data_IF_603847601181
#
_entry.id   IF_603847601181
#
_cell.length_a   1.000
_cell.length_b   1.000
_cell.length_c   1.000
_cell.angle_alpha   90.00
_cell.angle_beta   90.00
_cell.angle_gamma   90.00
#
_symmetry.space_group_name_H-M   'P 1'
#
loop_
_entity.id
_entity.type
_entity.pdbx_description
1 polymer ?
#
# COMPACT_ATOMS: atom_id res chain seq x y z
N UNK A 1 23.20 11.71 -14.09
CA UNK A 1 21.79 11.58 -14.02
C UNK A 1 21.42 10.84 -12.88
N UNK A 2 20.97 11.21 -12.14
CA UNK A 2 19.91 10.23 -11.57
C UNK A 2 18.98 9.59 -12.26
N UNK A 3 18.85 8.10 -12.08
CA UNK A 3 17.70 7.54 -12.93
C UNK A 3 16.05 7.88 -12.22
N UNK A 4 15.34 7.85 -13.03
CA UNK A 4 14.04 8.62 -12.43
C UNK A 4 13.01 7.26 -11.48
N UNK A 5 12.92 7.42 -10.50
CA UNK A 5 12.04 6.68 -10.29
C UNK A 5 10.50 6.60 -10.32
N UNK A 6 10.03 5.46 -10.87
CA UNK A 6 8.96 5.54 -11.69
C UNK A 6 7.60 5.07 -10.38
N UNK A 7 6.29 5.41 -10.94
CA UNK A 7 5.14 5.35 -10.23
C UNK A 7 4.68 3.41 -10.55
N UNK A 8 4.40 2.60 -9.97
CA UNK A 8 3.79 1.25 -10.38
C UNK A 8 2.05 1.47 -10.35
N UNK A 9 1.91 1.03 -11.79
CA UNK A 9 0.33 1.57 -12.54
C UNK A 9 0.01 -0.01 -13.31
N UNK A 10 -1.04 -0.45 -12.37
CA UNK A 10 -1.84 -1.93 -13.58
C UNK A 10 -0.53 -2.36 -14.22
N UNK A 11 0.59 -2.76 -12.97
CA UNK A 11 1.45 -4.04 -13.05
C UNK A 11 2.56 -3.37 -13.78
N UNK A 12 2.74 -2.40 -14.08
CA UNK A 12 4.28 -2.14 -14.97
C UNK A 12 4.72 -0.40 -14.16
N UNK A 13 5.86 -0.46 -14.59
CA UNK A 13 6.61 0.92 -13.93
C UNK A 13 6.42 2.03 -15.07
N UNK A 14 5.88 2.97 -15.27
CA UNK A 14 5.49 4.11 -15.75
C UNK A 14 5.86 5.56 -15.24
N UNK A 15 6.65 6.43 -15.89
CA UNK A 15 6.83 7.73 -15.99
C UNK A 15 5.80 8.23 -15.59
N UNK A 16 5.81 9.04 -14.56
CA UNK A 16 4.68 10.48 -14.46
C UNK A 16 4.47 11.77 -15.72
N UNK A 17 3.26 12.56 -15.23
CA UNK A 17 3.49 13.55 -15.94
C UNK A 17 4.93 15.01 -15.41
N UNK A 18 4.87 14.87 -14.43
CA UNK A 18 6.05 15.51 -13.62
C UNK A 18 6.81 14.87 -12.69
N UNK A 19 7.70 15.54 -12.17
CA UNK A 19 8.53 14.74 -10.91
C UNK A 19 9.35 15.88 -10.00
N UNK A 20 9.53 15.12 -9.06
CA UNK A 20 10.36 15.49 -7.73
C UNK A 20 11.20 15.78 -7.43
N UNK A 21 12.13 16.21 -7.02
CA UNK A 21 13.50 16.02 -6.14
C UNK A 21 13.06 15.39 -4.30
N UNK A 22 13.96 14.49 -4.88
CA UNK A 22 13.85 13.86 -3.00
C UNK A 22 15.50 13.87 -2.32
N UNK A 23 15.45 15.11 -1.55
CA UNK A 23 16.81 15.23 -0.57
C UNK A 23 17.02 14.56 1.20
N UNK A 24 17.80 14.29 1.16
CA UNK A 24 18.06 14.09 2.77
C UNK A 24 17.69 15.57 3.77
N UNK A 25 16.92 15.66 4.28
CA UNK A 25 16.80 16.83 5.69
C UNK A 25 17.78 16.81 6.62
N UNK A 26 18.63 15.56 6.47
CA UNK A 26 20.07 16.08 7.76
C UNK A 26 21.32 16.60 6.39
N UNK A 27 20.95 16.46 5.45
CA UNK A 27 21.77 17.12 4.01
C UNK A 27 21.31 17.59 3.10
N UNK A 28 20.98 18.97 2.64
CA UNK A 28 20.52 19.42 1.54
C UNK A 28 20.79 18.93 -0.30
N UNK A 29 22.06 18.98 0.03
CA UNK A 29 23.29 18.28 -0.78
C UNK A 29 22.83 16.82 -1.44
N UNK A 30 23.13 16.30 -0.40
CA UNK A 30 22.55 14.78 -0.80
C UNK A 30 21.21 14.58 -1.38
N UNK A 31 21.09 14.49 -2.65
CA UNK A 31 19.97 13.99 -3.85
C UNK A 31 19.53 12.44 -3.83
N UNK A 32 18.86 12.58 -3.40
CA UNK A 32 18.27 11.10 -2.83
C UNK A 32 17.82 10.08 -4.13
N UNK A 33 17.14 10.87 -5.15
CA UNK A 33 16.66 10.88 -6.12
C UNK A 33 15.64 11.59 -6.88
N UNK A 34 15.06 11.11 -8.19
CA UNK A 34 13.93 11.68 -8.62
C UNK A 34 12.58 10.92 -8.66
N UNK A 35 11.74 11.52 -8.42
CA UNK A 35 10.52 10.77 -8.19
C UNK A 35 9.21 11.26 -9.00
N UNK A 36 8.73 10.57 -10.03
CA UNK A 36 7.36 10.69 -10.68
C UNK A 36 6.54 11.23 -10.44
N UNK A 37 5.75 11.97 -10.62
CA UNK A 37 4.01 12.18 -10.03
C UNK A 37 3.00 12.01 -10.98
N UNK A 38 1.89 11.15 -10.66
CA UNK A 38 1.32 10.36 -11.73
C UNK A 38 0.14 11.81 -11.64
N UNK A 39 -0.43 11.42 -13.31
CA UNK A 39 -1.69 12.22 -13.94
C UNK A 39 -2.73 11.73 -12.94
N UNK A 40 -3.52 11.96 -13.09
CA UNK A 40 -5.04 11.96 -13.01
C UNK A 40 -5.33 10.65 -13.71
N UNK A 41 -4.88 10.30 -15.10
CA UNK A 41 -5.70 9.51 -16.32
C UNK A 41 -4.64 8.76 -15.42
N UNK A 42 -3.48 8.27 -15.19
CA UNK A 42 -2.69 7.00 -14.76
C UNK A 42 -3.26 6.59 -13.33
N UNK A 43 -3.97 7.68 -12.48
CA UNK A 43 -4.75 6.77 -11.19
C UNK A 43 -5.80 6.42 -11.88
N UNK A 44 -6.82 7.02 -12.77
CA UNK A 44 -8.02 6.48 -13.13
C UNK A 44 -7.78 4.99 -13.81
N UNK A 45 -6.60 4.65 -14.68
CA UNK A 45 -6.15 3.35 -15.22
C UNK A 45 -5.51 2.71 -14.19
N UNK A 46 -5.75 2.79 -13.04
CA UNK A 46 -5.09 1.99 -11.66
C UNK A 46 -5.78 1.82 -11.05
N UNK A 47 -7.02 2.01 -11.11
CA UNK A 47 -8.33 2.09 -10.60
C UNK A 47 -9.24 1.34 -11.38
N UNK A 48 -9.38 1.26 -12.44
CA UNK A 48 -10.30 0.58 -13.28
C UNK A 48 -9.29 -1.03 -13.61
N UNK A 49 -8.13 -0.87 -13.53
CA UNK A 49 -7.69 -2.49 -13.46
C UNK A 49 -7.63 -3.07 -12.13
N UNK A 50 -7.29 -2.10 -10.70
CA UNK A 50 -7.37 -3.18 -9.63
C UNK A 50 -8.91 -3.51 -9.25
N UNK A 51 -9.67 -3.07 -9.98
CA UNK A 51 -11.53 -3.95 -9.93
C UNK A 51 -11.32 -5.63 -10.58
N UNK A 52 -10.61 -5.12 -11.21
CA UNK A 52 -10.49 -6.25 -12.14
C UNK A 52 -9.52 -7.47 -11.96
N UNK A 53 -8.39 -7.34 -11.42
CA UNK A 53 -7.17 -7.86 -10.48
C UNK A 53 -7.46 -8.10 -8.92
N UNK A 54 -8.98 -7.92 -8.70
CA UNK A 54 -9.52 -7.85 -7.26
C UNK A 54 -9.86 -8.89 -6.94
N UNK A 55 -11.06 -8.48 -8.32
CA UNK A 55 -11.53 -10.03 -8.24
C UNK A 55 -11.11 -11.43 -8.69
N UNK A 56 -9.52 -11.51 -9.32
CA UNK A 56 -9.02 -12.76 -9.17
C UNK A 56 -8.31 -12.98 -8.32
N UNK A 57 -7.61 -11.83 -7.33
CA UNK A 57 -7.05 -12.08 -6.19
C UNK A 57 -8.08 -12.89 -5.02
N UNK A 58 -9.23 -12.31 -4.93
CA UNK A 58 -9.97 -13.00 -4.51
C UNK A 58 -10.38 -14.29 -4.49
N UNK A 59 -10.43 -14.78 -5.66
CA UNK A 59 -10.93 -16.11 -6.10
C UNK A 59 -9.68 -16.99 -5.47
N UNK A 60 -8.08 -16.22 -5.45
CA UNK A 60 -6.90 -16.81 -5.07
C UNK A 60 -6.94 -18.34 -3.51
N UNK A 61 -6.33 -19.55 -3.50
CA UNK A 61 -6.25 -19.88 -2.52
C UNK A 61 -5.63 -19.31 -1.48
N UNK A 62 -6.32 -19.37 -0.22
CA UNK A 62 -5.80 -18.83 0.79
C UNK A 62 -4.00 -19.37 1.20
N UNK A 63 -3.38 -20.68 0.69
CA UNK A 63 -2.19 -20.53 0.35
C UNK A 63 -1.24 -19.86 -0.38
N UNK A 64 -1.67 -19.58 -1.63
CA UNK A 64 -0.96 -18.76 -2.82
C UNK A 64 -1.12 -16.96 -1.61
N UNK A 65 -2.04 -16.65 -1.31
CA UNK A 65 -2.23 -15.47 -0.19
C UNK A 65 -1.25 -15.07 0.62
N UNK A 66 -0.98 -16.11 1.55
CA UNK A 66 -0.02 -16.48 2.98
C UNK A 66 1.52 -16.60 1.96
N UNK A 67 1.53 -17.42 1.05
CA UNK A 67 3.08 -17.67 0.55
C UNK A 67 3.55 -15.64 0.01
N UNK A 68 2.78 -15.54 -1.01
CA UNK A 68 2.85 -14.11 -1.22
C UNK A 68 3.30 -12.96 -0.27
N UNK A 69 2.23 -12.94 0.64
CA UNK A 69 2.57 -12.04 2.04
C UNK A 69 3.91 -12.47 2.74
N UNK A 70 3.96 -14.07 3.14
CA UNK A 70 5.34 -14.34 4.23
C UNK A 70 6.45 -13.99 2.99
N UNK A 71 6.54 -13.77 1.50
CA UNK A 71 7.89 -13.98 0.86
C UNK A 71 8.35 -11.91 1.02
N UNK A 72 7.25 -11.49 1.12
CA UNK A 72 7.48 -9.80 1.26
C UNK A 72 7.83 -9.63 2.43
N UNK A 73 7.26 -9.93 3.72
CA UNK A 73 7.96 -9.82 4.71
C UNK A 73 8.78 -10.14 5.00
N UNK A 74 9.58 -11.70 4.71
CA UNK A 74 10.95 -12.02 4.94
C UNK A 74 11.45 -11.22 4.07
N UNK A 75 11.33 -10.96 3.13
CA UNK A 75 12.77 -10.23 2.80
C UNK A 75 12.35 -8.68 2.98
N UNK A 76 12.04 -7.89 3.44
CA UNK A 76 12.04 -6.66 4.04
C UNK A 76 12.54 -7.54 5.21
N UNK A 77 12.57 -8.15 6.03
CA UNK A 77 12.95 -8.44 7.10
C UNK A 77 14.61 -8.80 7.08
N UNK A 78 14.61 -9.39 6.12
CA UNK A 78 16.24 -9.43 5.40
C UNK A 78 17.23 -8.75 4.95
N UNK A 79 16.26 -7.42 4.45
CA UNK A 79 16.82 -6.65 3.92
C UNK A 79 16.47 -4.88 4.67
N UNK A 80 16.39 -5.15 6.00
CA UNK A 80 16.02 -4.09 7.27
C UNK A 80 17.15 -2.99 7.07
N UNK A 81 18.48 -3.59 7.18
CA UNK A 81 19.72 -2.57 7.39
C UNK A 81 19.37 -1.81 5.97
N UNK A 82 19.42 -2.26 4.97
CA UNK A 82 19.93 -1.70 3.91
C UNK A 82 18.59 -0.63 3.26
N UNK A 83 17.32 -1.04 3.32
CA UNK A 83 16.07 -0.47 2.96
C UNK A 83 15.82 0.43 4.64
N UNK A 84 16.64 0.25 5.99
CA UNK A 84 15.98 1.17 7.04
C UNK A 84 17.33 2.21 6.97
N UNK A 85 18.40 1.96 6.32
CA UNK A 85 19.87 3.03 6.04
C UNK A 85 18.24 4.01 5.03
N UNK A 86 17.71 3.57 3.90
CA UNK A 86 17.27 4.70 3.23
C UNK A 86 16.38 5.11 3.71
N UNK A 87 15.53 4.62 4.61
CA UNK A 87 14.25 5.04 4.85
C UNK A 87 15.18 6.60 5.85
N UNK A 88 15.83 6.20 7.19
CA UNK A 88 16.56 7.05 7.53
C UNK A 88 17.53 8.09 6.50
N UNK A 89 18.05 7.83 5.69
CA UNK A 89 18.18 8.87 5.13
C UNK A 89 17.25 10.01 4.42
N UNK A 90 16.37 9.41 3.82
CA UNK A 90 15.24 10.29 3.62
C UNK A 90 14.38 11.23 4.71
N UNK A 91 14.08 9.79 5.55
CA UNK A 91 13.23 10.99 6.47
C UNK A 91 14.22 11.71 7.77
N UNK A 92 15.57 11.11 7.59
CA UNK A 92 15.88 12.21 9.22
C UNK A 92 16.08 11.31 10.33
N UNK A 93 15.62 10.55 10.49
CA UNK A 93 15.69 9.74 11.81
C UNK A 93 16.68 8.48 11.53
N UNK A 94 17.48 8.70 13.30
CA UNK A 94 18.39 7.91 13.04
C UNK A 94 18.25 6.36 12.72
N UNK A 95 19.42 5.88 11.65
CA UNK A 95 19.42 4.09 11.11
C UNK A 95 19.11 3.30 11.93
N UNK A 96 19.27 3.12 13.51
CA UNK A 96 18.63 2.25 14.42
C UNK A 96 17.25 2.04 14.18
N UNK A 97 16.89 3.35 14.11
CA UNK A 97 14.72 3.23 14.10
C UNK A 97 14.62 3.17 12.83
N UNK A 98 15.15 3.82 11.58
CA UNK A 98 14.49 3.25 10.29
C UNK A 98 15.07 1.51 10.15
N UNK A 99 16.16 1.29 10.54
CA UNK A 99 16.12 -0.67 10.62
C UNK A 99 14.93 -1.00 11.30
N UNK A 100 14.72 -0.58 12.64
CA UNK A 100 13.66 -0.91 13.38
C UNK A 100 12.08 -0.44 12.38
N UNK A 101 11.94 0.29 12.33
CA UNK A 101 10.57 0.29 11.19
C UNK A 101 10.77 -0.61 10.16
N UNK A 102 11.47 -1.18 9.46
CA UNK A 102 11.24 -1.49 8.45
C UNK A 102 11.36 -3.70 8.55
N UNK A 103 12.08 -3.40 9.91
CA UNK A 103 11.94 -5.22 10.46
C UNK A 103 10.18 -5.00 10.92
N UNK A 104 9.71 -4.16 11.76
CA UNK A 104 8.27 -4.10 12.02
C UNK A 104 7.72 -4.45 10.71
N UNK A 105 7.74 -3.63 9.74
CA UNK A 105 7.14 -3.37 8.97
C UNK A 105 7.42 -5.02 8.22
N UNK A 106 7.89 -5.67 8.17
CA UNK A 106 7.68 -7.13 7.58
C UNK A 106 7.29 -7.80 8.56
N UNK A 107 7.08 -7.92 9.97
CA UNK A 107 6.59 -8.59 10.51
C UNK A 107 5.08 -8.36 10.63
N UNK A 108 4.65 -7.25 10.20
CA UNK A 108 2.97 -6.75 9.78
C UNK A 108 2.89 -8.28 8.93
N UNK A 109 3.58 -7.78 7.47
CA UNK A 109 3.30 -8.86 6.08
C UNK A 109 3.09 -10.39 6.79
N UNK A 110 4.23 -10.69 7.32
CA UNK A 110 4.18 -12.36 8.06
C UNK A 110 3.12 -12.60 9.42
N UNK A 111 2.52 -11.23 10.09
CA UNK A 111 1.49 -11.80 10.65
C UNK A 111 0.13 -11.55 9.99
N UNK A 112 0.20 -10.75 8.76
CA UNK A 112 -0.98 -10.79 8.38
C UNK A 112 -1.37 -12.08 7.32
N UNK A 113 -0.09 -12.90 6.51
CA UNK A 113 0.58 -13.83 6.22
C UNK A 113 -0.28 -15.23 7.06
N UNK A 114 -0.23 -15.37 8.21
CA UNK A 114 -0.44 -16.22 9.07
C UNK A 114 -2.08 -15.86 9.12
N UNK A 115 -2.48 -14.49 9.17
CA UNK A 115 -3.67 -14.58 9.37
C UNK A 115 -4.77 -15.07 8.01
N UNK A 116 -4.02 -14.98 6.85
CA UNK A 116 -5.22 -15.59 5.40
C UNK A 116 -5.06 -17.20 5.96
N UNK A 117 -4.36 -18.17 6.85
CA UNK A 117 -5.10 -19.04 6.66
C UNK A 117 -6.17 -18.97 7.86
N UNK A 118 -6.01 -18.51 8.90
CA UNK A 118 -7.30 -18.23 9.93
C UNK A 118 -8.87 -17.43 9.92
N UNK A 119 -8.85 -16.97 8.59
CA UNK A 119 -10.25 -16.29 8.01
C UNK A 119 -11.08 -17.52 8.43
N UNK A 120 -11.73 -17.36 9.76
CA UNK A 120 -13.02 -18.44 9.91
C UNK A 120 -14.47 -17.58 9.73
N UNK A 121 -15.20 -18.13 9.84
CA UNK A 121 -16.37 -17.55 9.35
C UNK A 121 -17.23 -18.26 10.52
N UNK A 122 -18.47 -18.13 10.81
CA UNK A 122 -18.98 -18.31 11.93
C UNK A 122 -20.74 -19.18 11.76
N UNK A 123 -21.27 -20.01 11.94
CA UNK A 123 -22.25 -20.67 12.00
C UNK A 123 -23.17 -20.63 13.02
N UNK A 124 -24.35 -19.92 13.10
CA UNK A 124 -25.38 -20.24 13.50
C UNK A 124 -26.87 -20.59 13.64
N UNK A 125 -27.57 -21.21 14.48
CA UNK A 125 -29.48 -21.53 14.13
C UNK A 125 -29.68 -20.41 14.31
N UNK A 126 -31.01 -20.21 13.79
CA UNK A 126 -31.85 -19.12 13.31
C UNK A 126 -33.30 -19.41 14.88
N UNK A 127 -33.49 -18.51 15.19
CA UNK A 127 -34.89 -18.89 15.82
C UNK A 127 -35.59 -19.08 14.94
N UNK A 128 -35.89 -18.92 13.73
CA UNK A 128 -36.88 -18.90 12.57
C UNK A 128 -36.44 -20.53 11.87
N UNK A 129 -37.39 -21.30 11.86
CA UNK A 129 -37.86 -23.01 12.29
C UNK A 129 -36.76 -23.34 10.16
N UNK A 130 -35.73 -23.42 10.22
CA UNK A 130 -35.75 -24.60 9.10
C UNK A 130 -34.59 -23.37 8.19
N UNK A 131 -33.85 -22.28 8.56
CA UNK A 131 -32.99 -21.34 8.75
C UNK A 131 -31.60 -21.40 8.87
N UNK A 132 -30.85 -21.31 8.71
CA UNK A 132 -29.10 -21.47 9.08
C UNK A 132 -28.85 -20.18 8.70
N UNK A 133 -27.42 -20.00 9.31
CA UNK A 133 -26.99 -18.36 9.59
C UNK A 133 -25.64 -18.71 9.52
N UNK A 134 -24.92 -18.18 8.19
CA UNK A 134 -23.73 -18.45 7.32
C UNK A 134 -22.95 -16.80 7.54
N UNK A 135 -22.26 -16.53 8.58
CA UNK A 135 -20.98 -15.26 8.55
C UNK A 135 -19.69 -15.60 7.78
N UNK A 136 -19.83 -14.98 6.62
CA UNK A 136 -18.66 -15.08 5.87
C UNK A 136 -17.60 -14.00 5.73
N UNK A 137 -16.61 -13.54 5.81
CA UNK A 137 -15.71 -12.49 5.69
C UNK A 137 -15.13 -12.51 3.80
N UNK A 138 -15.36 -11.36 3.50
CA UNK A 138 -15.48 -11.06 2.07
C UNK A 138 -14.60 -9.83 1.77
N UNK A 139 -14.21 -9.36 0.68
CA UNK A 139 -13.68 -8.34 0.25
C UNK A 139 -14.16 -7.15 0.30
N UNK A 140 -13.75 -6.29 0.30
CA UNK A 140 -14.57 -4.82 0.10
C UNK A 140 -14.33 -4.52 -1.21
N UNK A 141 -13.13 -4.75 -1.72
CA UNK A 141 -13.10 -4.17 -3.03
C UNK A 141 -11.71 -3.20 -3.06
N UNK A 142 -11.86 -2.62 -3.68
CA UNK A 142 -10.60 -1.27 -4.33
C UNK A 142 -9.65 -1.00 -3.03
N UNK A 143 -8.85 -0.69 -2.34
CA UNK A 143 -8.85 -0.17 -1.12
C UNK A 143 -7.85 1.31 -1.29
N UNK A 144 -8.41 2.29 -1.22
CA UNK A 144 -7.16 3.38 -1.59
C UNK A 144 -6.57 3.71 0.01
N UNK A 145 -4.98 3.63 -0.46
CA UNK A 145 -4.10 3.77 1.22
C UNK A 145 -3.23 5.12 0.79
N UNK A 146 -3.62 6.10 2.01
CA UNK A 146 -3.24 7.56 2.25
C UNK A 146 -2.09 7.41 3.20
N UNK A 147 -0.70 7.16 3.18
CA UNK A 147 -0.09 7.36 4.66
C UNK A 147 1.22 8.60 4.50
N UNK A 148 0.86 8.88 5.66
CA UNK A 148 2.07 10.06 6.26
C UNK A 148 3.67 9.52 5.92
N UNK A 149 4.44 10.57 6.05
CA UNK A 149 6.10 11.10 5.91
C UNK A 149 6.83 9.64 7.33
N UNK A 150 6.35 10.09 8.73
CA UNK A 150 6.94 9.72 9.73
C UNK A 150 7.14 8.50 10.38
N UNK A 151 6.38 7.58 9.69
CA UNK A 151 6.31 5.97 9.60
C UNK A 151 6.17 5.40 8.20
N UNK A 152 7.23 6.45 7.08
CA UNK A 152 6.39 5.83 5.68
C UNK A 152 6.28 4.14 5.02
N UNK A 153 7.46 3.51 5.80
CA UNK A 153 7.51 2.14 5.15
C UNK A 153 6.41 0.88 6.73
N UNK A 154 6.24 1.82 7.74
CA UNK A 154 5.17 0.56 8.81
C UNK A 154 3.96 1.43 8.74
N UNK A 155 3.52 2.66 8.68
CA UNK A 155 2.49 2.90 8.68
C UNK A 155 1.86 2.10 7.13
N UNK A 156 2.50 2.44 5.72
CA UNK A 156 1.88 1.45 4.58
C UNK A 156 2.05 0.20 4.65
N UNK A 157 2.70 -0.08 5.47
CA UNK A 157 2.66 -2.28 5.79
C UNK A 157 1.13 -2.44 6.65
N UNK A 158 1.00 -1.96 7.69
CA UNK A 158 0.05 -2.07 8.58
C UNK A 158 -1.44 -2.25 7.84
N UNK A 159 -1.46 -1.59 6.46
CA UNK A 159 -2.39 -1.64 5.73
C UNK A 159 -3.09 -2.24 4.70
N UNK A 160 -1.25 -1.91 3.63
CA UNK A 160 -1.23 -2.77 2.82
C UNK A 160 -1.49 -5.01 2.95
N UNK A 161 -0.92 -4.75 3.97
CA UNK A 161 -0.97 -6.40 4.81
C UNK A 161 -2.34 -7.03 4.97
N UNK A 162 -2.92 -6.33 5.66
CA UNK A 162 -4.49 -6.69 5.71
C UNK A 162 -5.15 -6.71 4.51
N UNK A 163 -5.25 -5.89 3.80
CA UNK A 163 -5.79 -5.11 2.92
C UNK A 163 -5.76 -6.43 1.53
N UNK A 164 -4.14 -7.11 1.39
CA UNK A 164 -4.25 -7.78 0.14
C UNK A 164 -4.28 -9.32 1.34
N UNK A 165 -4.46 -9.49 2.44
CA UNK A 165 -4.42 -10.98 2.96
C UNK A 165 -6.03 -11.05 2.64
N UNK A 166 -7.21 -10.04 2.87
CA UNK A 166 -8.19 -10.09 2.74
C UNK A 166 -8.94 -9.97 1.18
N UNK A 167 -8.05 -9.96 0.63
CA UNK A 167 -8.32 -10.37 -0.78
C UNK A 167 -8.78 -8.78 -1.55
N UNK A 168 -8.24 -7.60 -0.89
CA UNK A 168 -8.69 -6.54 -1.62
C UNK A 168 -7.65 -6.28 -2.76
N UNK A 169 -7.74 -5.38 -3.49
CA UNK A 169 -6.48 -4.73 -4.54
C UNK A 169 -6.42 -3.21 -3.61
N UNK A 170 -5.11 -2.90 -3.92
CA UNK A 170 -4.56 -1.54 -3.32
C UNK A 170 -4.07 -0.55 -3.90
N UNK A 171 -4.66 0.95 -4.25
CA UNK A 171 -3.95 1.94 -4.65
C UNK A 171 -2.93 2.70 -3.48
N UNK A 172 -2.17 2.76 -3.39
CA UNK A 172 -1.29 3.22 -2.22
C UNK A 172 -0.53 4.91 -2.63
N UNK A 173 -0.68 5.42 -1.98
CA UNK A 173 -0.68 7.30 -2.15
C UNK A 173 -0.18 7.67 -1.29
N UNK A 174 1.56 7.49 -1.18
CA UNK A 174 2.79 8.24 0.09
C UNK A 174 2.55 9.22 0.06
N UNK A 175 3.10 9.39 0.78
CA UNK A 175 4.00 11.32 1.48
C UNK A 175 4.98 11.40 0.14
N UNK A 176 5.01 12.93 -0.67
CA UNK A 176 5.51 13.37 -0.89
C UNK A 176 6.81 13.33 -0.69
N UNK A 177 6.87 13.39 0.92
CA UNK A 177 8.42 13.54 1.04
C UNK A 177 9.46 12.73 1.36
N UNK A 178 8.77 11.32 1.11
CA UNK A 178 9.48 9.85 1.85
C UNK A 178 8.81 9.01 0.50
N UNK A 179 9.11 9.33 -0.97
CA UNK A 179 9.02 8.31 -2.28
C UNK A 179 9.76 7.40 -1.55
N UNK A 180 11.26 7.60 -1.69
CA UNK A 180 11.89 6.56 -2.13
C UNK A 180 11.70 5.20 -0.88
N UNK A 181 11.42 5.16 -0.01
CA UNK A 181 10.55 4.45 1.03
C UNK A 181 9.33 3.74 -0.01
N UNK A 182 8.84 4.09 -0.11
CA UNK A 182 8.09 3.90 -1.23
C UNK A 182 7.46 2.81 -2.10
N UNK A 183 8.68 3.42 -2.94
CA UNK A 183 8.99 2.89 -4.43
C UNK A 183 10.10 1.33 -3.67
N UNK A 184 10.90 1.19 -2.79
CA UNK A 184 11.73 0.58 -2.50
C UNK A 184 10.66 -0.95 -1.89
N UNK A 185 9.60 -0.26 -1.11
CA UNK A 185 8.69 -1.45 -0.75
C UNK A 185 7.83 -1.77 -1.69
N UNK A 186 7.64 -0.71 -2.62
CA UNK A 186 6.92 -1.06 -3.86
C UNK A 186 7.73 -2.31 -5.08
N UNK A 187 8.96 -2.63 -5.09
CA UNK A 187 9.75 -3.00 -5.67
C UNK A 187 9.71 -4.48 -5.03
N UNK A 188 9.36 -5.08 -3.70
CA UNK A 188 9.66 -5.89 -3.24
C UNK A 188 8.09 -6.99 -3.03
N UNK A 189 6.85 -6.07 -3.67
CA UNK A 189 5.40 -6.04 -3.68
C UNK A 189 5.39 -6.66 -5.15
N UNK A 190 6.25 -6.15 -6.02
CA UNK A 190 6.08 -6.00 -7.49
C UNK A 190 6.97 -7.13 -8.10
N UNK A 191 7.76 -7.89 -7.56
CA UNK A 191 8.10 -9.19 -7.88
C UNK A 191 7.44 -10.32 -7.47
N UNK A 192 6.22 -10.27 -6.87
CA UNK A 192 5.15 -11.61 -6.09
C UNK A 192 4.48 -12.14 -7.24
N UNK A 193 4.35 -13.08 -7.14
CA UNK A 193 3.27 -13.62 -7.88
C UNK A 193 1.76 -13.13 -7.60
N UNK A 194 1.25 -12.00 -8.01
CA UNK A 194 -0.28 -11.26 -8.19
C UNK A 194 -0.33 -10.91 -9.40
N UNK A 195 -1.70 -10.95 -9.72
CA UNK A 195 -2.52 -10.25 -10.63
C UNK A 195 -1.70 -9.00 -10.92
N UNK A 196 -1.98 -8.52 -12.41
CA UNK A 196 -1.55 -7.21 -12.67
C UNK A 196 -2.51 -6.40 -12.52
N UNK A 197 -2.14 -5.33 -11.51
CA UNK A 197 -3.00 -4.21 -10.79
C UNK A 197 -3.48 -4.41 -9.79
N UNK A 198 -3.47 -5.24 -9.35
CA UNK A 198 -3.64 -5.94 -7.72
C UNK A 198 -3.13 -4.29 -6.65
N UNK A 199 -1.78 -4.26 -7.06
CA UNK A 199 -1.19 -3.22 -6.38
C UNK A 199 -0.74 -1.85 -6.89
N UNK A 200 -0.75 -0.61 -6.81
CA UNK A 200 -0.45 0.13 -7.48
C UNK A 200 0.01 1.45 -7.03
N UNK A 201 1.18 1.92 -7.53
CA UNK A 201 2.04 3.25 -6.38
C UNK A 201 1.61 4.31 -7.16
N UNK A 202 1.11 5.23 -6.59
CA UNK A 202 0.71 6.07 -7.46
C UNK A 202 1.08 7.34 -6.73
N UNK A 203 2.47 7.77 -7.00
CA UNK A 203 2.49 9.41 -6.16
C UNK A 203 2.30 10.40 -6.87
N UNK A 204 2.24 11.03 -6.04
CA UNK A 204 1.41 12.64 -5.87
C UNK A 204 1.35 13.73 -5.11
N UNK A 205 0.79 14.70 -5.62
CA UNK A 205 0.26 15.67 -4.47
C UNK A 205 -0.86 15.50 -3.80
N UNK A 206 -1.06 15.55 -2.43
CA UNK A 206 -2.04 15.39 -1.52
C UNK A 206 -3.65 16.23 -1.90
N UNK A 207 -3.52 17.70 -3.00
CA UNK A 207 -4.30 18.20 -2.92
C UNK A 207 -4.99 17.95 -4.36
N UNK A 208 -3.71 16.99 -5.37
CA UNK A 208 -4.53 16.85 -6.73
C UNK A 208 -5.17 15.12 -6.82
N UNK A 209 -3.93 14.29 -6.80
CA UNK A 209 -3.68 12.75 -6.98
C UNK A 209 -4.82 12.23 -5.50
N UNK A 210 -4.18 12.77 -4.48
CA UNK A 210 -4.80 12.31 -2.79
C UNK A 210 -6.22 12.55 -3.55
N UNK A 211 -7.05 13.93 -3.59
CA UNK A 211 -8.11 14.33 -3.53
C UNK A 211 -9.27 13.40 -4.83
N UNK A 212 -8.36 13.27 -6.07
CA UNK A 212 -8.99 12.45 -6.75
C UNK A 212 -9.13 11.14 -6.03
N UNK A 213 -8.53 10.17 -5.65
CA UNK A 213 -8.55 9.04 -5.15
C UNK A 213 -9.46 8.86 -4.55
N UNK A 214 -9.58 10.16 -3.22
CA UNK A 214 -10.67 9.67 -2.06
C UNK A 214 -12.28 10.02 -3.11
N UNK A 215 -12.09 11.25 -3.81
CA UNK A 215 -13.40 11.25 -4.74
C UNK A 215 -13.75 10.40 -5.57
N UNK A 216 -13.56 9.03 -6.37
CA UNK A 216 -13.30 8.14 -6.91
C UNK A 216 -14.41 7.25 -6.11
N UNK A 217 -15.76 7.20 -7.21
CA UNK A 217 -16.59 5.97 -7.33
C UNK A 217 -15.94 4.35 -7.08
N UNK A 218 -15.14 4.24 -8.06
CA UNK A 218 -14.32 3.25 -8.14
C UNK A 218 -13.68 2.56 -6.59
N UNK A 219 -13.16 3.52 -5.37
CA UNK A 219 -12.59 2.86 -4.40
C UNK A 219 -14.11 2.82 -3.96
N UNK A 220 -13.84 1.25 -2.93
CA UNK A 220 -14.31 0.63 -2.31
C UNK A 220 -14.19 1.14 -0.77
N UNK A 221 -12.92 1.13 -0.01
CA UNK A 221 -12.66 1.86 1.06
C UNK A 221 -11.46 2.72 1.26
N UNK A 222 -11.14 3.61 2.28
CA UNK A 222 -9.88 4.86 2.14
C UNK A 222 -9.67 4.22 3.86
N UNK A 223 -8.38 3.64 3.96
CA UNK A 223 -7.71 3.55 4.96
C UNK A 223 -6.16 4.96 4.87
N UNK A 224 -6.67 5.67 5.57
CA UNK A 224 -5.78 6.94 5.90
C UNK A 224 -4.68 7.17 7.20
N UNK A 225 -4.15 7.43 7.44
CA UNK A 225 -3.11 8.11 8.37
C UNK A 225 -2.49 9.77 8.17
N UNK A 226 -2.39 10.85 8.98
CA UNK A 226 -2.37 11.13 8.64
C UNK A 226 -2.86 12.74 9.62
N UNK A 227 -2.77 14.18 9.19
CA UNK A 227 -3.73 15.02 9.95
C UNK A 227 -5.02 15.03 10.46
N UNK A 228 -5.02 15.56 11.34
CA UNK A 228 -6.68 15.65 11.78
C UNK A 228 -7.72 16.67 10.67
N UNK A 229 -7.80 17.22 10.34
CA UNK A 229 -8.38 18.52 9.47
C UNK A 229 -8.73 17.48 7.88
N UNK A 230 -7.26 16.91 7.58
CA UNK A 230 -6.91 15.75 6.15
C UNK A 230 -8.14 14.68 6.39
N UNK A 231 -7.79 14.27 7.42
CA UNK A 231 -8.77 12.71 7.87
C UNK A 231 -10.33 13.34 8.12
N UNK A 232 -10.45 14.63 8.35
CA UNK A 232 -12.27 14.75 8.37
C UNK A 232 -12.61 15.30 6.85
N UNK A 233 -11.48 16.01 6.34
CA UNK A 233 -11.97 15.80 4.98
C UNK A 233 -11.93 14.98 4.06
N UNK A 234 -11.72 13.87 4.12
CA UNK A 234 -11.74 12.11 3.87
C UNK A 234 -13.51 12.20 4.47
N UNK A 235 -13.37 11.67 5.43
CA UNK A 235 -14.39 11.53 6.39
C UNK A 235 -15.68 12.45 5.40
N UNK A 236 -15.50 13.67 5.51
CA UNK A 236 -16.71 14.00 4.76
C UNK A 236 -16.75 13.84 3.08
N UNK A 237 -15.80 13.67 2.46
CA UNK A 237 -15.96 13.30 1.19
C UNK A 237 -16.64 11.27 0.87
N UNK A 238 -16.06 10.81 1.65
CA UNK A 238 -16.19 9.78 1.62
C UNK A 238 -17.60 8.90 2.10
N UNK A 239 -18.63 9.69 2.26
CA UNK A 239 -20.10 9.60 3.28
C UNK A 239 -20.86 9.96 2.10
#
# INVERSE_FOLDING_TARGET
>A
MSELNKNFIAGDWVAGSSEIENRSPSDVSDLIGLFAQASPDQLDASLAQAQQAQREWAAYGIERKYNVLMAIGTEMMARAQELGTLLSREEGKPVAEGKGEVYRAGQFFTYYAAETLRQMGETAESVREGIEIDVRREAVGVVAIISPWNFPTATASWKIAPALAYGNAVIWKPANLTPASAVALTEIISRQDIPKGLFSLVMGAGGSIGQALVESPKVNAISFTGSVPVGKGIAAAAV
#
